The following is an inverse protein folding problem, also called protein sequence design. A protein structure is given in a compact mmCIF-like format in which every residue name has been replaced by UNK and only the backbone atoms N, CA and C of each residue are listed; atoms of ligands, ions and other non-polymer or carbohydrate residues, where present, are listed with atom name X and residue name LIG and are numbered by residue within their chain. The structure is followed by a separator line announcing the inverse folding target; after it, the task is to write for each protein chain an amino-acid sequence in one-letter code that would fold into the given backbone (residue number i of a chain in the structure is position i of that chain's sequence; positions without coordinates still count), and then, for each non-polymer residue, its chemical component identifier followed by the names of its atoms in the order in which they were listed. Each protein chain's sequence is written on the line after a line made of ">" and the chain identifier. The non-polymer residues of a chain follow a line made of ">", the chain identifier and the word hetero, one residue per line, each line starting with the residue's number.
data_IF_165082332000
#
_entry.id   IF_165082332000
#
_cell.length_a   1.000
_cell.length_b   1.000
_cell.length_c   1.000
_cell.angle_alpha   90.00
_cell.angle_beta   90.00
_cell.angle_gamma   90.00
#
_symmetry.space_group_name_H-M   'P 1'
#
loop_
_entity.id
_entity.type
_entity.pdbx_description
1 polymer ?
#
# COMPACT_ATOMS: atom_id res chain seq x y z
N UNK A 1 -22.16 -52.78 15.66
CA UNK A 1 -20.65 -51.79 15.43
C UNK A 1 -21.21 -50.35 15.14
N UNK A 2 -22.67 -50.32 15.62
CA UNK A 2 -23.32 -48.81 15.58
C UNK A 2 -23.18 -47.97 16.68
N UNK A 3 -22.09 -47.78 17.79
CA UNK A 3 -22.31 -46.83 18.88
C UNK A 3 -21.15 -45.70 18.98
N UNK A 4 -20.33 -46.07 17.99
CA UNK A 4 -18.91 -45.35 17.82
C UNK A 4 -19.23 -44.06 16.68
N UNK A 5 -19.99 -44.11 15.78
CA UNK A 5 -20.01 -43.19 14.79
C UNK A 5 -21.14 -41.77 15.60
N UNK A 6 -21.70 -41.84 15.95
CA UNK A 6 -22.92 -41.35 16.76
C UNK A 6 -21.90 -40.34 18.12
N UNK A 7 -20.81 -40.94 18.40
CA UNK A 7 -19.75 -40.06 19.44
C UNK A 7 -19.07 -38.97 18.56
N UNK A 8 -18.56 -39.45 17.57
CA UNK A 8 -17.76 -38.47 16.83
C UNK A 8 -18.83 -37.87 16.17
N UNK A 9 -19.95 -38.08 15.52
CA UNK A 9 -20.67 -36.90 15.04
C UNK A 9 -21.29 -35.73 16.17
N UNK A 10 -21.56 -35.70 17.37
CA UNK A 10 -22.07 -34.95 18.18
C UNK A 10 -20.56 -34.46 19.05
N UNK A 11 -19.64 -35.00 18.92
CA UNK A 11 -18.07 -33.97 19.60
C UNK A 11 -17.96 -33.10 18.54
N UNK A 12 -18.17 -33.40 17.17
CA UNK A 12 -18.04 -31.79 15.90
C UNK A 12 -18.58 -31.16 16.06
N UNK A 13 -19.90 -31.46 16.17
CA UNK A 13 -21.55 -30.67 16.38
C UNK A 13 -21.20 -29.83 17.57
N UNK A 14 -20.59 -30.10 18.36
CA UNK A 14 -20.19 -29.45 19.72
C UNK A 14 -19.31 -28.88 19.49
N UNK A 15 -18.28 -29.05 18.80
CA UNK A 15 -16.85 -28.35 18.62
C UNK A 15 -17.39 -27.06 17.80
N UNK A 16 -17.92 -27.42 16.70
CA UNK A 16 -18.71 -26.22 15.72
C UNK A 16 -19.68 -25.01 16.41
N UNK A 17 -20.38 -25.58 17.12
CA UNK A 17 -21.25 -24.29 18.49
C UNK A 17 -20.02 -23.90 19.20
N UNK A 18 -18.93 -24.23 19.48
CA UNK A 18 -17.89 -23.86 20.45
C UNK A 18 -17.48 -22.72 19.56
N UNK A 19 -17.11 -23.02 18.59
CA UNK A 19 -16.57 -21.82 17.28
C UNK A 19 -17.71 -20.70 17.09
N UNK A 20 -18.99 -20.86 17.68
CA UNK A 20 -19.96 -20.26 17.23
C UNK A 20 -20.09 -19.16 18.72
N UNK A 21 -18.71 -19.39 20.01
CA UNK A 21 -18.97 -18.55 20.92
C UNK A 21 -19.48 -17.08 20.68
N UNK A 22 -20.31 -17.40 20.48
CA UNK A 22 -20.92 -15.36 21.12
C UNK A 22 -20.11 -14.42 21.11
N UNK A 23 -19.93 -13.86 19.10
CA UNK A 23 -19.38 -12.83 18.58
C UNK A 23 -19.69 -11.39 19.82
N UNK A 24 -18.70 -11.04 21.29
CA UNK A 24 -19.39 -10.08 21.68
C UNK A 24 -19.87 -8.98 20.95
N UNK A 25 -21.14 -8.91 19.96
CA UNK A 25 -21.19 -7.91 19.06
C UNK A 25 -21.09 -6.41 20.20
N UNK A 26 -20.56 -5.92 20.11
CA UNK A 26 -20.25 -4.58 20.50
C UNK A 26 -18.71 -4.06 20.04
N UNK A 27 -18.76 -3.51 18.78
CA UNK A 27 -17.95 -2.51 18.32
C UNK A 27 -17.12 -3.36 17.14
N UNK A 28 -17.74 -3.62 15.69
CA UNK A 28 -16.79 -3.42 14.66
C UNK A 28 -16.67 -2.51 13.95
N UNK A 29 -15.44 -2.11 13.65
CA UNK A 29 -14.97 -0.99 13.42
C UNK A 29 -15.30 -1.14 12.06
N UNK A 30 -15.92 0.54 11.53
CA UNK A 30 -16.85 0.24 9.48
C UNK A 30 -15.61 0.68 8.58
N UNK A 31 -13.90 0.95 8.98
CA UNK A 31 -13.63 1.06 7.90
C UNK A 31 -12.48 -0.20 7.55
N UNK A 32 -12.41 -1.47 8.57
CA UNK A 32 -11.58 -2.29 8.76
C UNK A 32 -11.83 -3.27 9.79
N UNK A 33 -11.54 -4.90 9.53
CA UNK A 33 -11.69 -5.92 9.96
C UNK A 33 -10.41 -5.94 10.95
N UNK A 34 -10.79 -6.56 12.36
CA UNK A 34 -9.38 -6.68 13.20
C UNK A 34 -8.71 -7.74 12.59
N UNK A 35 -7.49 -7.98 12.85
CA UNK A 35 -6.17 -8.56 12.23
C UNK A 35 -6.47 -9.47 13.79
N UNK A 36 -6.61 -10.48 13.66
CA UNK A 36 -6.43 -11.28 15.06
C UNK A 36 -5.34 -12.17 14.64
N UNK A 37 -4.40 -12.60 13.59
CA UNK A 37 -3.55 -13.72 13.66
C UNK A 37 -2.28 -13.11 13.67
N UNK A 38 -2.30 -12.42 14.86
CA UNK A 38 -0.99 -12.59 15.50
C UNK A 38 -0.03 -13.22 16.04
N UNK A 39 0.54 -13.77 14.85
CA UNK A 39 1.75 -14.86 15.25
C UNK A 39 2.42 -14.38 15.32
N UNK A 40 3.34 -13.05 15.30
CA UNK A 40 3.95 -12.66 15.86
C UNK A 40 3.66 -11.56 16.68
N UNK A 41 4.56 -11.99 18.29
CA UNK A 41 4.63 -11.25 19.48
C UNK A 41 5.02 -10.01 19.44
N UNK A 42 5.78 -9.54 18.52
CA UNK A 42 6.26 -8.16 18.24
C UNK A 42 5.18 -7.44 17.59
N UNK A 43 4.32 -7.69 16.46
CA UNK A 43 3.44 -6.80 16.39
C UNK A 43 2.22 -6.49 16.83
N UNK A 44 1.92 -7.92 17.78
CA UNK A 44 0.96 -7.58 18.90
C UNK A 44 1.35 -6.72 19.81
N UNK A 45 3.16 -6.18 20.68
CA UNK A 45 2.89 -5.12 21.35
C UNK A 45 3.22 -4.23 20.89
N UNK A 46 3.80 -3.99 19.73
CA UNK A 46 3.75 -2.72 19.09
C UNK A 46 3.05 -1.31 18.93
N UNK A 47 1.73 -1.73 19.16
CA UNK A 47 1.06 -0.39 18.85
C UNK A 47 0.62 0.28 20.27
N UNK A 48 0.99 -0.61 21.82
CA UNK A 48 0.95 -0.51 22.91
C UNK A 48 2.19 0.50 23.27
N UNK A 49 3.61 0.02 22.50
CA UNK A 49 4.83 1.06 22.36
C UNK A 49 4.62 2.56 21.98
N UNK A 50 4.53 1.91 20.59
CA UNK A 50 4.26 2.99 19.35
C UNK A 50 2.47 3.42 18.95
N UNK A 51 2.67 4.29 20.17
CA UNK A 51 1.18 5.00 20.33
C UNK A 51 0.81 5.89 19.36
N UNK A 52 1.77 6.49 18.74
CA UNK A 52 1.48 7.26 17.92
C UNK A 52 1.73 6.99 16.08
N UNK A 53 1.37 7.54 15.19
CA UNK A 53 1.67 7.01 13.59
C UNK A 53 3.23 7.85 13.49
N UNK A 54 3.57 8.90 14.07
CA UNK A 54 4.67 9.72 13.27
C UNK A 54 5.88 9.04 14.62
N UNK A 55 5.69 8.38 15.73
CA UNK A 55 6.79 7.72 16.50
C UNK A 55 7.03 6.17 15.56
N UNK A 56 6.23 5.46 14.85
CA UNK A 56 6.31 4.08 14.20
C UNK A 56 6.03 4.51 13.03
N UNK A 57 7.09 5.88 12.39
CA UNK A 57 6.69 6.54 10.76
C UNK A 57 8.29 6.14 10.29
N UNK A 58 8.50 5.36 9.07
CA UNK A 58 9.40 4.61 8.40
C UNK A 58 9.81 5.86 7.20
N UNK A 59 10.69 6.29 7.15
CA UNK A 59 11.15 7.23 5.66
C UNK A 59 11.72 6.45 4.50
N UNK A 60 10.93 6.49 3.22
CA UNK A 60 11.97 5.63 2.30
C UNK A 60 12.13 6.61 1.00
N UNK A 61 13.01 7.10 0.82
CA UNK A 61 13.18 7.85 -0.73
C UNK A 61 13.63 6.95 -1.78
N UNK A 62 13.17 6.81 -3.05
CA UNK A 62 13.25 6.31 -4.00
C UNK A 62 13.01 7.41 -5.33
N UNK A 63 14.10 6.69 -5.95
CA UNK A 63 14.72 7.91 -7.59
C UNK A 63 14.39 6.85 -8.51
N UNK A 64 13.52 6.97 -9.55
CA UNK A 64 13.29 6.54 -10.39
C UNK A 64 13.56 7.21 -12.13
N UNK A 65 14.20 6.16 -12.71
CA UNK A 65 14.23 6.58 -14.18
C UNK A 65 13.25 6.51 -14.76
N UNK A 66 12.61 7.83 -15.41
CA UNK A 66 11.64 7.77 -16.60
C UNK A 66 11.44 7.35 -17.60
N UNK A 67 12.70 7.15 -18.38
CA UNK A 67 12.56 7.00 -19.59
C UNK A 67 11.40 5.94 -20.02
N UNK A 68 12.01 4.96 -19.81
CA UNK A 68 10.49 3.49 -20.08
C UNK A 68 9.06 4.38 -19.92
N UNK A 69 8.75 4.60 -18.67
CA UNK A 69 7.70 5.40 -18.29
C UNK A 69 7.49 6.37 -19.05
N UNK A 70 7.95 7.22 -19.72
CA UNK A 70 8.01 8.31 -21.21
C UNK A 70 7.70 7.72 -22.04
N UNK A 71 8.54 6.80 -22.23
CA UNK A 71 7.89 6.14 -23.70
C UNK A 71 6.62 5.46 -23.80
N UNK A 72 6.21 4.93 -22.62
CA UNK A 72 5.18 4.11 -22.33
C UNK A 72 4.03 5.27 -22.66
N UNK A 73 4.03 6.63 -22.05
CA UNK A 73 2.93 7.24 -21.82
C UNK A 73 3.03 8.25 -23.29
N UNK A 74 4.03 7.92 -24.03
CA UNK A 74 3.97 8.51 -25.41
C UNK A 74 3.51 7.88 -26.38
N UNK A 75 3.70 5.95 -26.37
CA UNK A 75 2.83 4.92 -26.73
C UNK A 75 1.10 5.50 -26.73
N UNK A 76 1.13 5.01 -25.28
CA UNK A 76 -0.55 5.33 -24.95
C UNK A 76 -1.17 6.94 -25.78
N UNK A 77 -0.72 7.78 -25.92
CA UNK A 77 -0.64 8.85 -26.62
C UNK A 77 -1.06 8.74 -27.77
N UNK A 78 -0.39 7.96 -28.54
CA UNK A 78 -0.07 7.81 -29.99
C UNK A 78 -2.02 7.05 -30.24
N UNK A 79 -2.09 6.25 -28.97
CA UNK A 79 -3.66 5.52 -29.44
C UNK A 79 -4.59 5.97 -28.77
N UNK A 80 -4.59 7.73 -28.29
CA UNK A 80 -5.37 8.63 -27.79
C UNK A 80 -5.54 8.41 -26.40
N UNK A 81 -5.15 7.99 -26.11
CA UNK A 81 -4.96 7.70 -24.05
C UNK A 81 -4.47 8.20 -23.40
N UNK A 82 -4.48 9.44 -22.85
CA UNK A 82 -3.99 10.40 -21.82
C UNK A 82 -3.65 9.86 -20.44
N UNK A 83 -2.32 8.56 -20.51
CA UNK A 83 -2.16 8.09 -19.15
C UNK A 83 -0.75 9.10 -18.82
N UNK A 84 -0.94 9.49 -17.81
CA UNK A 84 -0.23 10.40 -16.97
C UNK A 84 0.91 9.68 -15.74
N UNK A 85 1.84 10.35 -15.23
CA UNK A 85 2.78 9.88 -14.44
C UNK A 85 2.29 9.42 -12.83
N UNK A 86 1.07 10.20 -12.48
CA UNK A 86 0.33 10.36 -11.42
C UNK A 86 -0.58 8.83 -11.62
N UNK A 87 -0.89 8.58 -12.88
CA UNK A 87 -2.19 7.50 -13.24
C UNK A 87 -1.23 5.82 -12.59
N UNK A 88 -0.08 6.27 -13.63
CA UNK A 88 0.99 5.54 -13.32
C UNK A 88 1.14 4.90 -12.19
N UNK A 89 1.85 6.17 -11.19
CA UNK A 89 2.14 5.77 -9.71
C UNK A 89 1.04 5.11 -8.80
N UNK A 90 -0.08 5.84 -9.42
CA UNK A 90 -1.52 5.24 -8.05
C UNK A 90 -2.03 3.57 -8.92
N UNK A 91 -1.97 3.07 -9.96
CA UNK A 91 -2.02 2.31 -10.34
C UNK A 91 -0.98 0.82 -9.30
N UNK A 92 0.19 1.21 -9.94
CA UNK A 92 1.44 0.77 -9.21
C UNK A 92 0.98 0.76 -7.55
N UNK A 93 0.75 1.51 -6.96
CA UNK A 93 0.18 1.44 -5.81
C UNK A 93 -1.00 0.48 -5.39
N UNK A 94 -1.89 0.33 -6.51
CA UNK A 94 -3.30 -0.39 -6.00
C UNK A 94 -2.44 -1.51 -6.58
N UNK A 95 -1.93 -2.09 -7.57
CA UNK A 95 -1.25 -3.41 -8.02
C UNK A 95 -0.78 -4.01 -6.65
N UNK A 96 0.61 -3.13 -6.01
CA UNK A 96 1.28 -3.55 -4.93
C UNK A 96 0.60 -3.82 -3.22
N UNK A 97 -0.24 -3.01 -3.23
CA UNK A 97 -1.50 -3.33 -1.77
C UNK A 97 -2.31 -4.87 -2.62
N UNK A 98 -2.57 -5.02 -3.42
CA UNK A 98 -3.92 -5.75 -3.52
C UNK A 98 -3.07 -7.10 -3.88
N UNK A 99 -1.76 -7.45 -4.38
CA UNK A 99 -1.02 -8.82 -4.04
C UNK A 99 0.16 -8.40 -3.12
N UNK A 100 0.28 -7.41 -1.86
CA UNK A 100 0.75 -7.24 -0.55
C UNK A 100 -0.26 -6.75 0.57
N UNK A 101 -1.09 -7.51 0.72
CA UNK A 101 -2.56 -7.02 1.80
C UNK A 101 -1.79 -6.64 3.03
N UNK A 102 -0.85 -6.61 3.61
CA UNK A 102 -0.70 -6.63 4.72
C UNK A 102 -0.14 -5.03 4.73
N UNK A 103 -0.06 -4.28 3.47
CA UNK A 103 0.70 -2.91 3.42
C UNK A 103 -0.66 -2.03 3.55
N UNK A 104 -1.83 -2.85 2.99
CA UNK A 104 -3.31 -2.25 3.89
C UNK A 104 -3.88 -2.56 4.65
N UNK A 105 -2.84 -2.10 5.92
CA UNK A 105 -3.71 -2.19 7.33
C UNK A 105 -3.27 -1.14 8.22
N UNK A 106 -3.92 -0.99 8.89
CA UNK A 106 -4.02 0.55 10.12
C UNK A 106 -3.85 0.16 11.66
N UNK A 107 -3.17 0.77 11.88
CA UNK A 107 -3.08 0.67 13.82
C UNK A 107 -4.61 1.84 14.26
N UNK A 108 -5.46 1.36 14.77
CA UNK A 108 -6.53 2.00 15.31
C UNK A 108 -6.93 1.71 17.01
N UNK A 109 -6.41 2.41 17.93
CA UNK A 109 -7.30 1.88 19.25
C UNK A 109 -6.69 0.99 20.35
N UNK A 110 -4.96 1.07 19.43
CA UNK A 110 -3.85 0.09 19.77
C UNK A 110 -4.26 -1.33 19.57
N UNK A 111 -4.59 -1.46 17.92
CA UNK A 111 -4.93 -2.47 17.40
C UNK A 111 -4.89 -2.43 15.94
N UNK A 112 -4.66 -4.00 15.70
CA UNK A 112 -3.88 -3.48 14.18
C UNK A 112 -5.43 -4.41 13.29
N UNK A 113 -5.70 -3.16 11.99
CA UNK A 113 -6.83 -3.74 11.34
C UNK A 113 -6.48 -3.90 9.65
N UNK A 114 -7.05 -4.76 8.83
CA UNK A 114 -7.17 -4.53 7.43
C UNK A 114 -8.33 -3.47 7.34
N UNK A 115 -7.61 -2.81 5.76
CA UNK A 115 -8.60 -2.44 5.95
C UNK A 115 -10.10 -2.52 4.50
N UNK A 116 -11.32 -2.41 4.58
CA UNK A 116 -12.14 -3.51 4.25
C UNK A 116 -12.16 -2.91 2.29
N UNK A 117 -11.51 -1.71 2.01
CA UNK A 117 -11.06 -1.42 0.64
C UNK A 117 -9.76 -0.99 0.08
N UNK A 118 -9.48 -0.28 -0.50
CA UNK A 118 -8.61 0.17 -1.17
C UNK A 118 -8.74 1.71 -2.24
N UNK A 119 -8.57 2.66 -0.72
CA UNK A 119 -8.80 3.76 -1.45
C UNK A 119 -7.56 4.66 -1.30
N UNK A 120 -7.64 5.60 -2.33
CA UNK A 120 -6.51 6.58 -2.53
C UNK A 120 -7.13 7.75 -2.41
N UNK A 121 -6.38 8.64 -1.39
CA UNK A 121 -6.11 9.98 -1.36
C UNK A 121 -5.41 10.99 -1.87
N UNK A 122 -5.65 12.37 -2.76
CA UNK A 122 -4.93 13.04 -3.08
C UNK A 122 -4.88 14.26 -3.64
N UNK A 123 -4.47 15.68 -3.07
CA UNK A 123 -4.47 16.95 -2.74
C UNK A 123 -4.80 17.23 -4.75
N UNK A 124 -6.12 17.75 -4.77
CA UNK A 124 -6.34 18.55 -6.21
C UNK A 124 -6.27 20.39 -5.96
N UNK A 125 -5.36 21.20 -6.08
CA UNK A 125 -5.46 22.69 -6.37
C UNK A 125 -6.45 22.81 -7.44
N UNK A 126 -7.20 23.65 -7.26
CA UNK A 126 -8.28 24.66 -8.03
C UNK A 126 -7.67 24.96 -9.09
N UNK A 127 -7.06 26.26 -8.34
CA UNK A 127 -6.52 27.02 -9.65
C UNK A 127 -4.48 27.38 -8.70
N UNK A 128 -4.20 27.03 -9.94
CA UNK A 128 -2.13 27.27 -9.36
C UNK A 128 -2.10 28.89 -9.09
N UNK A 129 -2.77 29.25 -8.24
CA UNK A 129 -2.05 30.55 -7.40
C UNK A 129 -1.88 30.01 -5.71
N UNK A 130 -1.61 31.14 -5.08
CA UNK A 130 -1.37 30.93 -3.61
C UNK A 130 -2.72 31.12 -2.80
N UNK A 131 -3.71 32.00 -3.65
CA UNK A 131 -5.07 31.72 -2.95
C UNK A 131 -6.30 30.72 -3.71
N UNK A 132 -5.49 29.78 -4.50
CA UNK A 132 -6.35 28.42 -4.86
C UNK A 132 -6.73 27.67 -3.83
N UNK A 133 -7.75 27.37 -3.90
CA UNK A 133 -8.15 26.34 -2.45
C UNK A 133 -7.39 25.03 -3.16
N UNK A 134 -7.02 24.03 -2.35
CA UNK A 134 -6.99 22.84 -2.63
C UNK A 134 -7.95 22.10 -1.98
N UNK A 135 -8.51 20.78 -2.19
CA UNK A 135 -9.16 19.88 -1.79
C UNK A 135 -9.11 18.33 -2.32
N UNK A 136 -9.42 17.88 -1.28
CA UNK A 136 -8.92 16.71 -1.35
C UNK A 136 -9.85 15.38 -2.08
N UNK A 137 -9.25 14.54 -3.40
CA UNK A 137 -9.99 13.85 -3.59
C UNK A 137 -9.58 12.31 -2.97
N UNK A 138 -10.84 11.55 -2.81
CA UNK A 138 -11.38 10.06 -2.68
C UNK A 138 -11.44 9.22 -3.85
N UNK A 139 -11.04 8.83 -3.95
CA UNK A 139 -10.84 7.65 -5.24
C UNK A 139 -10.74 5.97 -4.51
N UNK A 140 -11.72 4.65 -4.80
CA UNK A 140 -12.07 3.62 -4.35
C UNK A 140 -11.73 3.22 -5.69
N UNK A 141 -10.65 2.02 -5.33
CA UNK A 141 -10.12 1.28 -6.50
C UNK A 141 -10.63 -0.41 -5.87
N UNK A 142 -10.70 -1.15 -7.20
CA UNK A 142 -11.21 -2.85 -6.83
C UNK A 142 -9.87 -3.12 -6.91
N UNK A 143 -9.90 -4.84 -7.39
CA UNK A 143 -8.99 -5.91 -8.01
C UNK A 143 -9.36 -5.86 -9.57
N UNK A 144 -10.49 -5.44 -10.04
CA UNK A 144 -10.38 -5.40 -11.36
C UNK A 144 -10.07 -4.09 -11.91
N UNK A 145 -9.52 -3.24 -11.84
CA UNK A 145 -9.44 -1.99 -12.13
C UNK A 145 -7.70 -1.91 -13.11
N UNK A 146 -7.89 -1.85 -14.42
CA UNK A 146 -6.88 -1.30 -15.27
C UNK A 146 -6.19 -0.11 -14.78
N UNK A 147 -5.19 -0.08 -15.52
CA UNK A 147 -4.69 1.21 -15.53
C UNK A 147 -5.50 2.43 -16.23
N UNK A 148 -6.56 2.04 -17.09
CA UNK A 148 -7.28 2.96 -17.61
C UNK A 148 -8.60 3.16 -16.91
N UNK A 149 -8.84 2.30 -16.30
CA UNK A 149 -9.86 1.92 -15.08
C UNK A 149 -9.45 3.16 -13.94
N UNK A 150 -8.55 2.80 -13.17
CA UNK A 150 -7.85 4.06 -12.57
C UNK A 150 -7.49 5.70 -13.51
N UNK A 151 -7.04 5.82 -14.43
CA UNK A 151 -7.02 7.24 -15.20
C UNK A 151 -8.65 7.56 -15.22
N UNK A 152 -9.76 6.89 -15.47
CA UNK A 152 -11.12 7.45 -15.97
C UNK A 152 -12.01 7.90 -14.53
N UNK A 153 -11.88 7.14 -13.30
CA UNK A 153 -11.87 7.25 -11.88
C UNK A 153 -11.11 8.30 -11.62
N UNK A 154 -9.88 8.53 -11.92
CA UNK A 154 -9.30 9.94 -11.23
C UNK A 154 -9.49 11.19 -12.47
N UNK A 155 -9.71 10.96 -13.27
CA UNK A 155 -9.96 12.26 -14.13
C UNK A 155 -11.58 12.95 -13.75
N UNK A 156 -12.60 11.98 -13.35
CA UNK A 156 -13.97 11.93 -13.25
C UNK A 156 -13.67 12.72 -11.71
N UNK A 157 -13.03 12.88 -10.94
CA UNK A 157 -13.05 13.10 -9.65
C UNK A 157 -12.09 14.20 -9.62
N UNK A 158 -11.29 14.57 -10.57
CA UNK A 158 -10.50 15.85 -10.72
C UNK A 158 -11.56 16.70 -11.38
N UNK A 159 -12.41 16.35 -12.22
CA UNK A 159 -13.05 17.41 -13.03
C UNK A 159 -14.94 17.62 -11.51
N UNK A 160 -14.56 16.65 -10.99
CA UNK A 160 -16.16 17.17 -10.08
C UNK A 160 -15.24 17.87 -8.92
N UNK A 161 -14.00 17.81 -8.49
CA UNK A 161 -13.25 19.11 -7.74
C UNK A 161 -13.06 20.77 -8.09
N UNK A 162 -12.87 20.31 -9.76
CA UNK A 162 -12.51 21.61 -10.58
C UNK A 162 -14.11 22.23 -11.08
N UNK A 163 -15.54 21.58 -10.75
CA UNK A 163 -16.40 22.04 -11.57
C UNK A 163 -17.12 22.21 -10.49
N UNK A 164 -17.06 21.84 -9.13
CA UNK A 164 -17.74 22.36 -8.17
C UNK A 164 -17.48 23.30 -7.57
N UNK A 165 -18.49 24.24 -7.00
CA UNK A 165 -17.74 25.53 -5.60
C UNK A 165 -18.31 24.77 -4.65
N UNK A 166 -17.33 24.20 -4.08
CA UNK A 166 -17.06 24.08 -2.56
C UNK A 166 -17.65 22.82 -2.17
N UNK A 167 -16.68 21.48 -2.34
CA UNK A 167 -17.83 20.02 -2.15
C UNK A 167 -17.94 20.28 -0.24
N UNK A 168 -18.86 18.82 -0.01
CA UNK A 168 -19.31 19.06 1.14
C UNK A 168 -18.46 19.09 2.62
N UNK A 169 -17.31 18.52 2.02
CA UNK A 169 -16.30 18.67 3.01
C UNK A 169 -15.66 19.77 3.44
N UNK A 170 -15.43 20.83 2.12
CA UNK A 170 -14.68 21.91 2.64
C UNK A 170 -16.04 22.74 3.29
N UNK A 171 -16.98 22.45 2.73
CA UNK A 171 -18.08 22.99 3.53
C UNK A 171 -18.16 22.85 5.01
N UNK A 172 -17.58 21.78 5.42
CA UNK A 172 -17.91 20.98 6.93
C UNK A 172 -16.92 21.51 7.31
N UNK A 173 -15.92 21.70 6.87
CA UNK A 173 -14.63 22.82 7.56
C UNK A 173 -14.18 23.91 7.86
N UNK A 174 -15.12 24.36 7.03
CA UNK A 174 -15.59 26.03 7.02
C UNK A 174 -16.52 26.31 8.20
N UNK A 175 -17.47 25.83 8.53
CA UNK A 175 -18.71 25.50 9.52
C UNK A 175 -17.65 25.10 10.89
N UNK A 176 -17.17 23.95 11.10
CA UNK A 176 -16.33 23.64 12.00
C UNK A 176 -15.48 24.94 12.63
N UNK A 177 -14.52 24.97 11.71
CA UNK A 177 -13.42 25.72 11.94
C UNK A 177 -14.09 27.29 12.73
N UNK A 178 -15.50 28.26 12.41
CA UNK A 178 -16.13 28.91 12.80
C UNK A 178 -16.37 28.91 14.45
N UNK A 179 -16.00 27.76 15.09
CA UNK A 179 -17.16 27.75 16.26
C UNK A 179 -16.10 28.24 17.78
N UNK A 180 -16.52 28.57 18.62
CA UNK A 180 -15.41 28.74 19.49
C UNK A 180 -14.36 27.48 20.01
N UNK A 181 -13.40 28.25 20.42
CA UNK A 181 -12.11 27.49 20.68
C UNK A 181 -12.21 26.44 21.68
N UNK A 182 -13.13 26.57 22.74
CA UNK A 182 -13.42 25.26 23.49
C UNK A 182 -14.35 24.52 22.74
N UNK A 183 -15.14 24.42 22.29
CA UNK A 183 -16.15 23.93 21.51
C UNK A 183 -15.60 22.86 20.28
N UNK A 184 -14.91 23.46 19.67
CA UNK A 184 -13.61 22.90 18.55
C UNK A 184 -12.64 21.93 19.56
N UNK A 185 -12.36 22.22 21.09
CA UNK A 185 -11.36 20.90 21.61
C UNK A 185 -12.38 20.00 21.87
N UNK A 186 -13.84 19.81 22.30
CA UNK A 186 -13.95 19.23 22.64
C UNK A 186 -14.72 18.53 21.71
N UNK A 187 -15.08 19.00 20.32
CA UNK A 187 -15.75 18.27 19.30
C UNK A 187 -14.50 17.13 18.72
N UNK A 188 -13.29 17.87 18.88
CA UNK A 188 -12.61 16.92 18.10
C UNK A 188 -11.64 15.67 19.15
N UNK A 189 -11.57 15.85 20.24
CA UNK A 189 -11.60 15.14 21.22
C UNK A 189 -13.41 14.22 21.33
N UNK A 190 -13.92 14.15 21.15
CA UNK A 190 -15.44 13.05 20.83
C UNK A 190 -14.87 12.30 19.44
N UNK A 191 -14.26 13.19 18.66
CA UNK A 191 -14.08 12.58 17.21
C UNK A 191 -12.75 11.61 17.53
N UNK A 192 -11.78 12.09 18.40
CA UNK A 192 -10.79 11.29 18.75
C UNK A 192 -11.50 10.11 19.80
N UNK A 193 -12.25 9.80 20.62
CA UNK A 193 -12.51 9.21 21.63
C UNK A 193 -13.69 8.15 20.78
N UNK A 194 -13.91 8.66 20.05
CA UNK A 194 -14.63 7.22 18.70
C UNK A 194 -14.22 6.92 18.13
N UNK A 195 -13.11 7.24 17.22
CA UNK A 195 -12.10 7.07 16.66
C UNK A 195 -11.37 5.59 17.02
N UNK A 196 -10.80 6.08 18.34
CA UNK A 196 -10.14 5.05 19.11
C UNK A 196 -11.01 3.69 19.59
N UNK A 197 -11.78 4.09 19.94
CA UNK A 197 -13.02 2.86 20.30
C UNK A 197 -13.99 2.31 19.03
N UNK A 198 -13.61 3.38 17.52
CA UNK A 198 -14.31 2.15 16.63
C UNK A 198 -15.53 2.32 16.06
N UNK A 199 -15.80 3.20 16.81
CA UNK A 199 -16.98 4.01 16.74
C UNK A 199 -17.60 5.59 15.50
N UNK A 200 -16.46 5.96 15.24
CA UNK A 200 -16.97 6.54 14.19
C UNK A 200 -17.86 6.67 13.35
N UNK A 201 -18.78 7.29 12.89
CA UNK A 201 -19.97 7.27 11.78
C UNK A 201 -19.71 7.07 10.61
N UNK A 202 -20.15 6.72 9.84
CA UNK A 202 -19.93 6.66 8.46
C UNK A 202 -20.30 7.76 7.47
N UNK A 203 -20.97 8.70 7.85
CA UNK A 203 -20.87 9.90 7.30
C UNK A 203 -19.50 10.51 7.63
N UNK A 204 -18.97 10.68 8.95
CA UNK A 204 -17.97 11.68 9.13
C UNK A 204 -16.96 10.58 8.52
N UNK A 205 -16.39 9.61 8.44
CA UNK A 205 -15.32 8.52 7.76
C UNK A 205 -15.56 9.01 6.01
N UNK A 206 -16.48 9.21 5.50
CA UNK A 206 -16.60 9.28 4.67
C UNK A 206 -16.03 10.99 4.05
N UNK A 207 -16.54 12.32 5.38
CA UNK A 207 -16.66 13.33 4.76
C UNK A 207 -15.13 13.95 5.28
N UNK A 208 -14.00 12.96 6.23
CA UNK A 208 -12.96 13.49 6.76
C UNK A 208 -11.85 13.01 5.71
N UNK A 209 -10.87 13.39 5.30
CA UNK A 209 -9.94 13.31 4.09
C UNK A 209 -9.04 12.63 4.57
N UNK A 210 -8.75 11.83 5.54
CA UNK A 210 -7.87 11.07 6.62
C UNK A 210 -8.45 9.63 6.68
N UNK A 211 -9.02 8.73 6.04
CA UNK A 211 -9.78 7.60 5.90
C UNK A 211 -8.88 6.76 4.61
N UNK A 212 -8.02 6.29 4.57
CA UNK A 212 -7.77 5.83 3.03
C UNK A 212 -6.39 4.93 3.42
N UNK A 213 -6.01 4.43 2.39
CA UNK A 213 -4.98 3.48 1.79
C UNK A 213 -3.97 3.89 1.81
N UNK A 214 -3.56 4.71 1.01
CA UNK A 214 -2.58 5.63 0.53
C UNK A 214 -3.02 7.06 0.51
N UNK A 215 -2.30 7.79 1.11
CA UNK A 215 -2.35 9.32 0.53
C UNK A 215 -1.31 9.87 -0.26
N UNK A 216 -1.51 10.11 -1.76
CA UNK A 216 -0.62 10.82 -2.39
C UNK A 216 -0.46 12.15 -2.44
N UNK A 217 0.44 13.03 -2.56
CA UNK A 217 0.44 14.57 -2.82
C UNK A 217 1.40 14.66 -4.16
N UNK A 218 1.52 15.24 -5.14
CA UNK A 218 1.80 16.03 -6.49
C UNK A 218 2.61 16.62 -6.41
N UNK A 219 3.77 17.03 -5.32
CA UNK A 219 4.14 18.47 -5.34
C UNK A 219 5.09 18.38 -6.71
N UNK A 220 5.45 17.54 -7.44
CA UNK A 220 6.01 17.77 -8.89
C UNK A 220 5.11 18.79 -9.68
N UNK A 221 3.60 18.33 -10.00
CA UNK A 221 2.52 19.29 -10.20
C UNK A 221 2.85 20.95 -10.61
N UNK A 222 3.17 21.15 -9.51
CA UNK A 222 3.30 22.18 -8.93
C UNK A 222 4.64 23.08 -9.09
N UNK A 223 5.80 22.54 -9.57
CA UNK A 223 7.29 22.33 -9.20
C UNK A 223 8.33 22.28 -8.28
N UNK A 224 7.44 21.67 -7.60
CA UNK A 224 8.02 21.25 -6.26
C UNK A 224 8.74 19.95 -6.17
N UNK A 225 9.94 19.63 -5.25
CA UNK A 225 10.75 18.62 -4.98
C UNK A 225 9.71 16.79 -4.06
N UNK A 226 10.08 15.73 -4.03
CA UNK A 226 9.32 15.71 -3.39
C UNK A 226 9.66 15.73 -1.66
N UNK A 227 9.05 15.71 -0.74
CA UNK A 227 9.63 15.93 0.45
C UNK A 227 8.55 14.93 1.01
N UNK A 228 9.66 14.44 2.58
CA UNK A 228 8.88 13.44 3.36
C UNK A 228 7.69 14.69 4.31
N UNK A 229 6.31 13.63 3.89
CA UNK A 229 5.39 14.33 4.71
C UNK A 229 4.77 13.15 5.89
N UNK A 230 4.93 14.04 7.17
CA UNK A 230 4.16 12.89 8.14
C UNK A 230 2.68 12.16 8.13
N UNK A 231 3.00 11.28 8.56
CA UNK A 231 1.29 10.68 9.15
C UNK A 231 0.40 11.54 9.91
N UNK A 232 -1.03 11.39 9.42
CA UNK A 232 -1.63 12.63 10.23
C UNK A 232 -1.91 10.96 11.42
N UNK A 233 -2.10 12.25 12.66
CA UNK A 233 -2.59 10.71 14.18
C UNK A 233 -3.70 10.75 14.15
N UNK A 234 -4.68 11.14 13.20
CA UNK A 234 -5.67 10.54 13.06
C UNK A 234 -6.57 10.65 11.73
N UNK A 235 -7.19 9.18 11.61
CA UNK A 235 -7.83 8.31 10.47
C UNK A 235 -7.52 7.05 10.52
N UNK A 236 -7.44 7.01 9.22
CA UNK A 236 -6.23 5.17 8.93
C UNK A 236 -5.41 5.01 7.90
N UNK A 237 -5.20 6.36 7.65
CA UNK A 237 -4.04 6.44 6.29
C UNK A 237 -2.87 6.41 6.79
N UNK A 238 -1.84 5.00 6.75
CA UNK A 238 -0.68 4.22 7.10
C UNK A 238 0.51 4.35 6.09
N UNK A 239 0.61 4.91 4.69
CA UNK A 239 1.30 5.21 3.95
C UNK A 239 0.71 6.28 3.03
N UNK A 240 1.73 7.58 3.18
CA UNK A 240 2.30 8.65 2.44
C UNK A 240 2.82 8.79 1.50
N UNK A 241 2.62 9.02 0.80
CA UNK A 241 3.88 9.40 -0.85
C UNK A 241 3.39 10.71 -1.34
N UNK A 242 4.55 11.23 -1.32
CA UNK A 242 4.74 12.47 -1.97
C UNK A 242 5.88 11.99 -3.55
N UNK A 243 5.39 12.70 -4.91
CA UNK A 243 5.49 12.88 -5.92
C UNK A 243 6.67 13.69 -6.18
N UNK A 244 7.58 14.00 -6.36
CA UNK A 244 8.73 15.81 -6.65
C UNK A 244 8.71 15.87 -8.41
N UNK A 245 8.59 16.82 -8.95
CA UNK A 245 9.17 17.18 -10.02
C UNK A 245 10.15 16.25 -10.91
N UNK A 246 10.11 16.37 -12.28
CA UNK A 246 10.89 15.43 -12.88
C UNK A 246 12.64 16.46 -13.20
N UNK A 247 13.52 16.10 -12.84
CA UNK A 247 14.79 16.08 -13.15
C UNK A 247 15.35 15.77 -13.89
N UNK A 248 17.09 16.26 -14.01
CA UNK A 248 18.20 14.74 -14.43
C UNK A 248 19.37 14.87 -13.87
N UNK A 249 19.39 13.56 -13.51
CA UNK A 249 20.06 12.94 -12.73
C UNK A 249 21.30 12.03 -13.00
N UNK A 250 22.42 11.91 -13.09
CA UNK A 250 23.68 11.49 -13.48
C UNK A 250 23.94 10.09 -13.39
N UNK A 251 23.69 8.98 -14.05
CA UNK A 251 23.45 7.88 -13.73
C UNK A 251 24.65 6.89 -14.58
N UNK A 252 25.74 5.73 -13.81
CA UNK A 252 26.76 5.56 -14.44
C UNK A 252 26.33 4.35 -15.72
N UNK A 253 26.62 4.41 -16.65
CA UNK A 253 26.33 3.21 -17.74
C UNK A 253 26.88 1.79 -17.30
N UNK A 254 26.67 0.96 -17.24
CA UNK A 254 27.28 -0.52 -16.54
C UNK A 254 27.47 -1.21 -17.65
N UNK A 255 27.85 -0.94 -19.10
CA UNK A 255 28.14 -1.92 -20.06
C UNK A 255 29.57 -0.46 -20.56
N UNK A 256 29.54 0.32 -20.32
CA UNK A 256 30.32 2.11 -21.12
C UNK A 256 30.82 2.71 -20.09
N UNK A 257 30.80 2.68 -18.52
CA UNK A 257 31.64 3.34 -17.49
C UNK A 257 31.07 4.49 -17.85
N UNK A 258 30.25 5.26 -18.40
CA UNK A 258 30.11 6.49 -19.02
C UNK A 258 28.72 7.41 -18.05
N UNK A 259 29.13 8.59 -17.73
CA UNK A 259 27.99 9.42 -16.92
C UNK A 259 27.17 9.44 -18.22
N UNK A 260 25.53 9.29 -17.58
CA UNK A 260 24.61 9.11 -18.90
C UNK A 260 23.65 10.53 -17.92
N UNK A 261 23.14 11.62 -18.50
CA UNK A 261 21.96 11.89 -17.44
C UNK A 261 20.65 12.02 -17.99
N UNK A 262 20.14 11.00 -17.41
CA UNK A 262 18.95 9.93 -17.36
C UNK A 262 17.35 11.25 -16.53
N UNK A 263 16.17 11.80 -16.95
CA UNK A 263 15.33 12.00 -16.41
C UNK A 263 14.59 11.42 -15.35
N UNK A 264 14.93 11.64 -13.70
CA UNK A 264 14.66 10.87 -12.63
C UNK A 264 13.37 11.81 -12.24
N UNK A 265 12.86 10.93 -11.43
CA UNK A 265 11.26 11.39 -10.45
C UNK A 265 12.05 10.85 -8.97
N UNK A 266 11.52 11.31 -7.99
CA UNK A 266 11.42 11.05 -6.94
C UNK A 266 10.10 10.72 -6.27
N UNK A 267 10.24 9.91 -5.39
CA UNK A 267 8.99 9.57 -4.25
C UNK A 267 9.65 9.58 -2.73
N UNK A 268 8.83 9.92 -2.10
CA UNK A 268 9.41 9.71 -0.62
C UNK A 268 8.05 9.34 0.05
N UNK A 269 8.36 8.03 0.36
CA UNK A 269 7.12 7.47 1.20
C UNK A 269 7.13 7.45 3.07
N UNK A 270 6.02 7.77 3.30
CA UNK A 270 6.52 7.71 5.23
C UNK A 270 5.25 6.36 5.19
N UNK A 271 5.68 5.62 5.93
CA UNK A 271 4.83 4.06 6.33
C UNK A 271 5.42 3.95 8.28
N UNK A 272 3.90 4.01 8.37
CA UNK A 272 3.74 2.98 9.39
C UNK A 272 4.25 1.66 9.48
N UNK A 273 5.42 1.54 10.16
CA UNK A 273 5.86 0.29 10.23
C UNK A 273 5.06 -0.87 10.99
N UNK A 274 4.14 -0.63 12.39
CA UNK A 274 3.48 -1.24 12.88
C UNK A 274 2.37 -2.34 12.15
N UNK A 275 2.05 -2.04 10.77
CA UNK A 275 1.33 -2.68 9.80
C UNK A 275 2.09 -3.91 8.75
N UNK A 276 2.90 -3.47 8.64
CA UNK A 276 3.59 -5.18 8.92
C UNK A 276 5.67 -5.18 8.89
N UNK A 277 6.19 -6.25 8.64
CA UNK A 277 7.45 -6.81 8.95
C UNK A 277 8.39 -6.05 8.00
N UNK A 278 9.73 -5.66 8.46
CA UNK A 278 11.18 -5.18 7.42
C UNK A 278 11.07 -5.82 6.16
N UNK A 279 10.78 -7.46 6.36
CA UNK A 279 11.07 -7.95 5.70
C UNK A 279 9.84 -8.12 4.33
N UNK A 280 8.86 -8.25 4.33
CA UNK A 280 7.46 -7.86 3.97
C UNK A 280 7.47 -6.47 3.18
N UNK A 281 7.93 -5.30 3.96
CA UNK A 281 8.27 -4.54 3.60
C UNK A 281 9.08 -4.69 2.42
N UNK A 282 10.55 -4.24 2.17
CA UNK A 282 11.03 -4.90 1.54
C UNK A 282 11.08 -5.25 0.39
N UNK A 283 10.30 -6.52 0.27
CA UNK A 283 9.70 -7.30 -1.20
C UNK A 283 8.36 -6.89 -1.50
N UNK A 284 7.73 -5.71 -0.99
CA UNK A 284 6.79 -4.79 -1.48
C UNK A 284 7.64 -4.07 -2.02
N UNK A 285 7.99 -2.93 -1.63
CA UNK A 285 8.88 -2.62 -2.56
C UNK A 285 9.58 -2.70 -3.29
N UNK A 286 10.40 -4.15 -3.34
CA UNK A 286 10.68 -4.77 -4.84
C UNK A 286 9.79 -4.61 -6.25
N UNK A 287 8.69 -5.45 -5.41
CA UNK A 287 7.45 -5.57 -6.01
C UNK A 287 6.96 -4.20 -6.74
N UNK A 288 6.63 -2.82 -6.32
CA UNK A 288 6.85 -1.60 -6.01
C UNK A 288 7.52 -1.22 -7.45
N UNK A 289 8.83 -1.18 -7.08
CA UNK A 289 10.05 -0.72 -7.99
C UNK A 289 10.07 -1.76 -9.39
N UNK A 290 9.40 -2.88 -9.45
CA UNK A 290 9.21 -3.62 -10.89
C UNK A 290 8.11 -3.17 -11.58
N UNK A 291 7.26 -2.41 -11.31
CA UNK A 291 5.55 -1.99 -11.69
C UNK A 291 5.71 -0.60 -12.63
N UNK A 292 6.80 -0.04 -11.27
CA UNK A 292 7.33 1.74 -12.49
C UNK A 292 8.58 1.59 -13.27
N UNK A 293 9.34 0.30 -13.35
CA UNK A 293 10.39 0.10 -14.12
C UNK A 293 9.74 -0.70 -15.61
N UNK A 294 8.51 -0.95 -15.37
CA UNK A 294 7.74 -1.77 -16.42
C UNK A 294 6.25 -1.49 -16.54
N UNK A 295 6.02 0.21 -16.79
CA UNK A 295 4.25 0.32 -16.65
C UNK A 295 3.40 -0.59 -18.09
N UNK A 296 3.84 -1.21 -18.45
CA UNK A 296 2.86 -1.74 -19.83
C UNK A 296 1.98 -2.99 -18.88
N UNK A 297 2.55 -3.57 -17.65
CA UNK A 297 2.37 -4.18 -16.69
C UNK A 297 1.08 -4.02 -15.80
N UNK A 298 0.57 -3.01 -16.03
CA UNK A 298 -0.29 -2.60 -15.29
C UNK A 298 -1.35 -2.21 -16.16
N UNK A 299 -1.18 -2.58 -17.37
CA UNK A 299 -2.85 -2.97 -18.42
C UNK A 299 -3.68 -4.28 -17.89
N UNK A 300 -2.96 -4.55 -17.44
CA UNK A 300 -3.52 -6.17 -17.05
C UNK A 300 -4.23 -5.63 -15.27
N UNK A 301 -5.39 -5.94 -15.10
CA UNK A 301 -5.90 -5.73 -13.48
C UNK A 301 -4.90 -6.83 -12.30
N UNK A 302 -5.02 -6.14 -11.51
CA UNK A 302 -4.40 -7.02 -9.97
C UNK A 302 -5.11 -8.42 -9.72
N UNK A 303 -6.35 -8.47 -10.35
CA UNK A 303 -6.77 -9.86 -9.78
C UNK A 303 -6.42 -10.73 -11.01
N UNK A 304 -6.33 -10.39 -12.38
CA UNK A 304 -5.53 -10.93 -13.39
C UNK A 304 -3.83 -11.79 -13.07
N UNK A 305 -2.94 -10.40 -13.09
CA UNK A 305 -2.04 -10.61 -12.37
C UNK A 305 -1.58 -11.73 -10.74
N UNK A 306 -2.38 -11.66 -9.83
CA UNK A 306 -2.62 -12.63 -8.80
C UNK A 306 -2.82 -13.75 -10.22
N UNK A 307 -3.72 -14.51 -10.67
CA UNK A 307 -4.18 -15.27 -11.36
C UNK A 307 -2.85 -15.96 -12.42
N UNK A 308 -2.32 -15.14 -12.48
CA UNK A 308 -1.31 -15.17 -13.64
C UNK A 308 0.11 -16.12 -12.88
N UNK A 309 0.18 -15.25 -11.67
CA UNK A 309 1.08 -15.69 -10.69
C UNK A 309 0.86 -17.19 -9.68
N UNK A 310 0.13 -17.10 -9.67
CA UNK A 310 -0.49 -18.57 -9.03
C UNK A 310 -0.46 -19.61 -10.20
N UNK A 311 -1.04 -19.42 -11.34
CA UNK A 311 -0.83 -20.75 -12.44
C UNK A 311 0.87 -20.79 -12.44
N UNK A 312 2.00 -20.06 -12.50
CA UNK A 312 2.82 -19.59 -12.82
C UNK A 312 3.84 -20.42 -11.37
N UNK A 313 3.01 -20.14 -10.52
CA UNK A 313 3.50 -21.01 -9.10
C UNK A 313 3.46 -22.55 -9.50
N UNK A 314 2.03 -23.11 -9.39
CA UNK A 314 1.54 -24.04 -9.88
C UNK A 314 2.22 -25.21 -10.82
N UNK A 315 2.82 -24.71 -11.98
CA UNK A 315 3.61 -25.06 -13.40
C UNK A 315 5.16 -25.50 -12.29
N UNK A 316 5.65 -24.36 -12.00
CA UNK A 316 6.65 -24.64 -11.18
C UNK A 316 6.72 -25.55 -9.81
N UNK A 317 5.95 -26.00 -9.33
CA UNK A 317 5.92 -26.94 -8.22
C UNK A 317 5.57 -27.85 -8.94
N UNK A 318 4.83 -28.53 -9.85
CA UNK A 318 4.56 -29.36 -10.56
C UNK A 318 5.81 -29.47 -11.23
N UNK A 319 6.96 -29.03 -12.04
CA UNK A 319 7.89 -29.53 -12.47
C UNK A 319 9.06 -29.64 -11.62
N UNK A 320 8.66 -29.66 -10.39
CA UNK A 320 9.80 -29.70 -9.48
C UNK A 320 9.83 -31.21 -8.32
N UNK A 321 7.95 -31.35 -8.37
CA UNK A 321 7.50 -32.71 -8.07
C UNK A 321 8.17 -34.11 -9.36
N UNK A 322 8.23 -33.76 -10.59
CA UNK A 322 8.07 -34.19 -11.64
C UNK A 322 10.20 -34.56 -11.57
N UNK A 323 10.58 -33.54 -11.36
CA UNK A 323 12.33 -33.62 -11.49
C UNK A 323 12.46 -34.58 -9.79
N UNK A 324 11.80 -34.15 -8.62
CA UNK A 324 12.56 -35.13 -7.40
C UNK A 324 11.29 -36.83 -7.71
N UNK A 325 10.72 -36.65 -8.35
CA UNK A 325 10.73 -38.51 -8.85
C UNK A 325 11.45 -38.91 -9.65
N UNK A 326 12.19 -38.42 -10.38
CA UNK A 326 12.71 -38.80 -11.70
C UNK A 326 13.92 -38.78 -11.27
N UNK A 327 14.44 -38.56 -9.70
CA UNK A 327 15.97 -38.69 -9.53
C UNK A 327 15.70 -39.83 -8.20
N UNK A 328 16.92 -41.03 -8.65
CA UNK A 328 17.25 -41.85 -7.71
C UNK A 328 17.53 -41.30 -6.43
N UNK A 329 17.36 -41.72 -5.28
CA UNK A 329 17.90 -41.44 -3.92
C UNK A 329 19.20 -42.00 -3.55
N UNK A 330 20.30 -41.01 -3.62
CA UNK A 330 21.73 -40.49 -3.44
C UNK A 330 21.59 -39.93 -2.42
N UNK A 331 21.78 -40.46 -0.75
CA UNK A 331 21.92 -40.60 0.40
C UNK A 331 23.04 -39.57 0.58
N UNK A 332 22.82 -38.20 -0.11
CA UNK A 332 23.37 -37.38 0.89
C UNK A 332 23.19 -36.08 0.87
N UNK A 333 22.11 -35.62 1.98
CA UNK A 333 21.50 -34.10 2.09
C UNK A 333 21.84 -33.52 2.99
N UNK A 334 23.09 -32.36 3.06
CA UNK A 334 22.85 -32.20 4.67
C UNK A 334 21.67 -31.23 5.01
N UNK A 335 21.51 -31.41 6.56
CA UNK A 335 20.61 -31.02 6.98
C UNK A 335 19.79 -29.79 6.49
N UNK A 336 18.17 -29.78 6.16
CA UNK A 336 17.60 -28.60 5.62
C UNK A 336 17.92 -27.16 6.33
N UNK A 337 18.21 -27.29 7.38
CA UNK A 337 17.88 -26.02 8.63
C UNK A 337 19.73 -25.05 8.09
N UNK A 338 20.38 -25.61 7.34
CA UNK A 338 21.69 -24.85 6.82
C UNK A 338 21.89 -24.67 5.97
N UNK A 339 20.64 -24.81 4.77
CA UNK A 339 20.73 -24.23 3.70
C UNK A 339 19.69 -23.03 3.38
N UNK A 340 18.90 -22.86 4.37
CA UNK A 340 17.79 -21.54 4.23
C UNK A 340 18.54 -20.46 4.65
N UNK A 341 19.93 -20.55 5.72
CA UNK A 341 20.74 -19.50 6.44
C UNK A 341 22.13 -18.85 5.82
N UNK A 342 22.39 -20.29 4.53
CA UNK A 342 23.76 -19.58 3.66
C UNK A 342 23.50 -18.55 2.56
N UNK A 343 22.31 -18.42 1.93
CA UNK A 343 21.98 -17.07 1.33
C UNK A 343 22.50 -15.90 2.17
N UNK A 344 22.43 -16.04 3.24
CA UNK A 344 22.41 -14.52 4.19
C UNK A 344 23.99 -14.30 3.93
N UNK A 345 25.26 -15.56 4.40
CA UNK A 345 26.17 -15.14 4.34
C UNK A 345 26.84 -14.50 3.07
N UNK A 346 26.64 -15.54 2.22
CA UNK A 346 27.04 -14.75 0.60
C UNK A 346 26.24 -13.61 0.34
N UNK A 347 25.22 -13.26 0.63
CA UNK A 347 24.90 -12.10 0.25
C UNK A 347 25.71 -10.91 0.95
N UNK A 348 26.47 -10.88 2.34
CA UNK A 348 27.40 -9.82 3.01
C UNK A 348 28.20 -9.42 2.16
N UNK A 349 29.07 -10.70 1.59
CA UNK A 349 30.12 -11.09 1.23
C UNK A 349 30.20 -10.42 -0.08
N UNK A 350 29.15 -10.85 -1.04
CA UNK A 350 28.67 -10.39 -2.37
C UNK A 350 28.65 -8.89 -2.51
N UNK A 351 27.76 -8.00 -1.32
CA UNK A 351 27.83 -6.90 -1.37
C UNK A 351 28.71 -5.71 -0.91
N UNK A 352 30.01 -6.70 -0.17
CA UNK A 352 31.31 -6.37 0.05
C UNK A 352 32.32 -6.20 -0.93
N UNK A 353 32.49 -7.05 -1.99
CA UNK A 353 32.87 -7.08 -3.29
C UNK A 353 32.64 -5.78 -4.05
N UNK A 354 33.50 -5.29 -4.50
CA UNK A 354 33.52 -4.03 -5.24
C UNK A 354 32.46 -4.58 -6.72
N UNK A 355 31.89 -3.56 -7.42
CA UNK A 355 30.86 -3.79 -8.54
C UNK A 355 32.07 -4.17 -10.14
N UNK A 356 33.30 -4.35 -9.51
CA UNK A 356 34.36 -4.00 -10.63
C UNK A 356 35.73 -5.33 -10.31
N UNK A 357 35.00 -6.27 -10.11
CA UNK A 357 36.19 -7.39 -9.14
C UNK A 357 35.76 -8.36 -10.42
N UNK A 358 35.19 -8.81 -11.18
CA UNK A 358 35.37 -9.55 -11.98
C UNK A 358 35.11 -8.48 -13.37
N UNK A 359 36.64 -9.35 -14.09
CA UNK A 359 37.55 -8.95 -15.03
C UNK A 359 37.39 -10.03 -16.18
#
# INVERSE_FOLDING_TARGET
>A
MNGKKAQLESGDQLMADSTKRKEIMCFKRGDGTLVRDAKDPIGAIMPYIMRGRNESAVYVKKSYCVDNMQQYIREQRKQGKRITVFNIISATFLHTFLRRPQLNRFVAGRRLYQHNSFDILYVVKTALTDEGLESIAKVNFDGDDTLENVKDKMDYHIDEIKGSEGKEDDRFIGLVTKLPRCLLRVLLWIGRVLDFHGLMPKFLRDLIPLYSSVFISHLGSIGGDALFHHLYEFGSTSVFCTIGKIYYKPYRDIYTDEVVWKKTIDLNLTIDERICDGYYMIKSLQLFDAYIDNPALLEQSPNEAIAEEEKKQQKRFEEQQLKTATTPDSEDKPKARDAQLHPIRDYWDNMMEHPNDDE
#
